data_IF_974719755791
#
_entry.id   IF_974719755791
#
_cell.length_a   1.000
_cell.length_b   1.000
_cell.length_c   1.000
_cell.angle_alpha   90.00
_cell.angle_beta   90.00
_cell.angle_gamma   90.00
#
_symmetry.space_group_name_H-M   'P 1'
#
loop_
_entity.id
_entity.type
_entity.pdbx_description
1 polymer ?
#
# COMPACT_ATOMS: atom_id res chain seq x y z
N UNK A 1 11.41 7.59 6.57
CA UNK A 1 10.77 8.58 6.08
C UNK A 1 9.47 9.02 7.19
N UNK A 2 8.84 8.04 6.99
CA UNK A 2 7.60 8.28 7.99
C UNK A 2 7.88 8.41 9.83
N UNK A 3 8.95 8.48 10.46
CA UNK A 3 9.08 8.98 11.60
C UNK A 3 9.36 10.18 11.58
N UNK A 4 10.01 10.59 10.60
CA UNK A 4 10.45 12.46 10.26
C UNK A 4 9.11 13.07 9.82
N UNK A 5 8.68 12.34 9.03
CA UNK A 5 7.05 13.30 8.59
C UNK A 5 6.43 12.96 9.88
N UNK A 6 6.57 12.17 10.76
CA UNK A 6 5.63 12.22 12.12
C UNK A 6 5.68 13.02 12.75
N UNK A 7 6.99 13.44 13.44
CA UNK A 7 7.77 14.29 14.38
C UNK A 7 7.28 15.74 14.15
N UNK A 8 7.57 16.04 12.45
CA UNK A 8 7.08 17.35 11.99
C UNK A 8 5.55 17.61 12.68
N UNK A 9 4.73 16.77 12.05
CA UNK A 9 3.46 16.81 11.73
C UNK A 9 2.69 16.93 13.77
N UNK A 10 3.10 16.36 14.30
CA UNK A 10 3.55 16.37 15.55
C UNK A 10 3.71 17.82 16.24
N UNK A 11 5.26 18.05 16.36
CA UNK A 11 5.58 19.75 16.64
C UNK A 11 5.17 20.41 16.18
N UNK A 12 4.15 20.55 14.75
CA UNK A 12 3.08 20.96 14.26
C UNK A 12 1.95 21.72 14.79
N UNK A 13 1.83 20.26 15.81
CA UNK A 13 0.03 19.83 16.27
C UNK A 13 -1.33 20.42 14.88
N UNK A 14 -0.42 19.41 14.43
CA UNK A 14 -1.10 19.21 12.60
C UNK A 14 -1.68 17.80 12.48
N UNK A 15 -2.91 17.81 12.22
CA UNK A 15 -3.99 16.44 12.19
C UNK A 15 -3.76 16.04 10.60
N UNK A 16 -2.91 15.38 10.33
CA UNK A 16 -1.93 15.08 9.16
C UNK A 16 -2.73 13.26 8.88
N UNK A 17 -1.85 13.33 7.57
CA UNK A 17 -2.07 11.73 7.37
C UNK A 17 -0.68 11.20 6.57
N UNK A 18 -0.55 10.21 7.07
CA UNK A 18 0.49 9.16 6.43
C UNK A 18 -0.24 8.33 5.62
N UNK A 19 0.03 7.91 4.11
CA UNK A 19 -0.02 7.14 3.36
C UNK A 19 1.20 6.32 2.89
N UNK A 20 0.93 5.04 3.13
CA UNK A 20 2.21 4.07 2.29
C UNK A 20 1.77 3.25 1.47
N UNK A 21 1.96 3.16 0.53
CA UNK A 21 1.96 2.24 -0.79
C UNK A 21 2.84 1.13 -0.19
N UNK A 22 1.91 -0.28 0.01
CA UNK A 22 2.13 -1.41 -0.05
C UNK A 22 1.75 -2.34 -0.97
N UNK A 23 1.47 -3.19 -1.07
CA UNK A 23 0.88 -4.39 -2.06
C UNK A 23 0.17 -5.68 -1.91
N UNK A 24 -0.81 -5.89 -2.54
CA UNK A 24 -1.57 -7.12 -2.54
C UNK A 24 -0.37 -8.42 -2.12
N UNK A 25 0.73 -8.24 -2.43
CA UNK A 25 2.20 -9.29 -1.82
C UNK A 25 2.25 -8.78 -0.75
N UNK A 26 1.52 -8.17 0.06
CA UNK A 26 2.13 -7.73 1.82
C UNK A 26 0.82 -8.48 2.62
N UNK A 27 -0.17 -9.21 1.61
CA UNK A 27 -1.18 -9.91 2.31
C UNK A 27 -1.38 -11.69 1.95
N UNK A 28 -0.85 -11.37 1.02
CA UNK A 28 -1.12 -13.18 0.06
C UNK A 28 0.56 -13.17 -0.62
N UNK A 29 1.57 -14.31 -0.81
CA UNK A 29 2.61 -14.55 -1.74
C UNK A 29 1.73 -15.21 -3.31
N UNK A 30 1.77 -14.63 -4.53
CA UNK A 30 1.28 -15.16 -5.56
C UNK A 30 2.11 -16.61 -5.44
N UNK A 31 1.41 -17.63 -6.12
CA UNK A 31 2.20 -18.56 -6.95
C UNK A 31 2.09 -18.46 -8.00
N UNK A 32 3.45 -18.53 -8.55
CA UNK A 32 4.03 -18.33 -10.28
C UNK A 32 3.73 -19.85 -10.35
N UNK A 33 2.83 -20.48 -10.43
CA UNK A 33 2.51 -22.19 -10.79
C UNK A 33 3.10 -21.76 -12.95
N UNK A 34 4.30 -22.71 -13.12
CA UNK A 34 4.61 -23.13 -14.50
C UNK A 34 5.82 -22.44 -15.16
N UNK A 35 6.51 -21.81 -14.27
CA UNK A 35 8.11 -21.50 -14.25
C UNK A 35 8.82 -22.50 -13.90
N UNK A 36 9.58 -23.19 -14.63
CA UNK A 36 10.60 -24.10 -14.16
C UNK A 36 12.07 -22.92 -13.34
N UNK A 37 10.92 -22.10 -13.00
CA UNK A 37 11.99 -20.68 -12.58
C UNK A 37 11.77 -20.51 -11.10
N UNK A 38 12.51 -20.17 -10.12
CA UNK A 38 12.19 -20.08 -8.46
C UNK A 38 11.66 -19.07 -8.43
N UNK A 39 10.76 -18.45 -7.93
CA UNK A 39 9.73 -17.49 -7.16
C UNK A 39 10.41 -16.37 -7.70
N UNK A 40 9.76 -15.45 -8.70
CA UNK A 40 10.83 -14.18 -8.80
C UNK A 40 10.17 -12.83 -7.59
N UNK A 41 9.72 -13.32 -6.69
CA UNK A 41 8.94 -12.83 -5.69
C UNK A 41 9.60 -12.48 -4.45
N UNK A 42 10.82 -13.41 -3.84
CA UNK A 42 11.51 -13.75 -3.12
C UNK A 42 11.80 -12.80 -2.23
N UNK A 43 12.39 -11.64 -1.73
CA UNK A 43 12.28 -10.48 -0.77
C UNK A 43 11.59 -9.50 -1.04
N UNK A 44 10.56 -9.04 -2.54
CA UNK A 44 9.60 -8.23 -2.36
C UNK A 44 8.48 -8.40 -1.62
N UNK A 45 7.93 -9.73 -1.52
CA UNK A 45 6.96 -10.03 -0.88
C UNK A 45 7.14 -9.97 0.66
N UNK A 46 8.25 -11.02 1.05
CA UNK A 46 8.56 -10.37 2.84
C UNK A 46 8.67 -9.28 3.10
N UNK A 47 9.32 -8.44 2.40
CA UNK A 47 9.61 -7.03 2.55
C UNK A 47 7.56 -5.88 3.09
N UNK A 48 6.98 -6.38 1.51
CA UNK A 48 5.61 -6.20 1.72
C UNK A 48 4.46 -6.48 3.49
N UNK A 49 4.91 -7.72 3.36
CA UNK A 49 4.53 -8.19 4.77
C UNK A 49 5.16 -7.23 5.95
N UNK A 50 6.48 -7.07 5.91
CA UNK A 50 6.47 -5.99 7.04
C UNK A 50 6.15 -4.22 7.10
N UNK A 51 6.15 -3.92 5.80
CA UNK A 51 5.43 -2.86 5.75
C UNK A 51 3.39 -3.11 6.04
N UNK A 52 2.78 -3.93 6.14
CA UNK A 52 1.93 -4.49 6.61
C UNK A 52 1.77 -4.51 8.35
N UNK A 53 2.86 -4.93 8.98
CA UNK A 53 3.18 -5.02 10.17
C UNK A 53 3.24 -3.67 11.01
N UNK A 54 4.30 -3.06 10.00
CA UNK A 54 4.87 -1.53 10.14
C UNK A 54 3.77 -0.57 10.35
N UNK A 55 2.96 -0.48 9.51
CA UNK A 55 1.64 0.01 9.52
C UNK A 55 0.82 0.44 10.32
N UNK A 56 0.59 -1.24 10.82
CA UNK A 56 -0.44 -1.44 12.18
C UNK A 56 0.33 -1.07 13.57
N UNK A 57 2.00 -0.96 13.44
CA UNK A 57 2.24 -0.48 14.84
C UNK A 57 2.36 0.86 15.06
N UNK A 58 2.71 1.78 13.53
CA UNK A 58 2.36 2.93 14.04
C UNK A 58 1.60 3.36 13.61
N UNK A 59 -0.15 2.87 13.27
CA UNK A 59 -0.90 3.15 13.56
C UNK A 59 -1.40 3.25 15.18
N UNK A 60 -0.85 2.00 16.01
CA UNK A 60 -1.25 1.90 17.75
C UNK A 60 0.00 2.99 17.95
N UNK A 61 1.03 3.22 17.77
CA UNK A 61 1.81 4.15 18.16
C UNK A 61 1.37 5.49 17.68
N UNK A 62 0.54 6.27 16.68
CA UNK A 62 -0.13 7.90 16.71
C UNK A 62 -0.82 7.71 17.46
N UNK A 63 -1.60 6.46 17.49
CA UNK A 63 -2.98 6.73 18.55
C UNK A 63 -2.45 6.48 20.04
N UNK A 64 -1.85 5.61 20.33
CA UNK A 64 -1.10 5.92 22.10
C UNK A 64 -0.79 7.22 21.84
N UNK A 65 0.06 8.24 21.42
CA UNK A 65 0.76 9.35 21.71
C UNK A 65 -0.86 10.02 21.89
N UNK A 66 -1.63 9.92 21.43
CA UNK A 66 -2.96 10.29 21.51
C UNK A 66 -2.74 11.98 20.06
N UNK A 67 -2.55 11.56 19.17
CA UNK A 67 -2.50 12.62 17.85
C UNK A 67 -3.56 11.96 16.92
N UNK A 68 -4.25 12.79 16.28
CA UNK A 68 -5.08 12.94 15.56
C UNK A 68 -4.05 12.80 13.91
N UNK A 69 -3.28 12.54 13.93
CA UNK A 69 -2.50 12.03 12.51
C UNK A 69 -3.10 10.52 12.01
N UNK A 70 -3.44 10.57 10.61
CA UNK A 70 -3.94 9.41 10.34
C UNK A 70 -2.60 8.39 9.37
N UNK A 71 -2.74 7.31 9.68
CA UNK A 71 -2.26 6.24 8.54
C UNK A 71 -2.74 5.06 7.95
N UNK A 72 -2.81 5.19 6.69
CA UNK A 72 -3.34 4.46 5.64
C UNK A 72 -2.31 3.64 4.45
N UNK A 73 -2.57 2.33 4.56
CA UNK A 73 -1.96 1.06 4.26
C UNK A 73 -2.75 1.23 2.65
N UNK A 74 -2.00 1.57 1.43
CA UNK A 74 -2.83 0.62 -0.03
C UNK A 74 -2.11 0.40 -0.81
N UNK A 75 -2.57 -0.92 -0.70
CA UNK A 75 -1.98 -2.63 -0.92
C UNK A 75 -2.54 -2.79 -2.62
N UNK A 76 -1.98 -2.14 -3.75
CA UNK A 76 -2.56 -2.48 -5.28
C UNK A 76 -2.32 -3.98 -5.54
N UNK A 77 -2.91 -4.50 -6.31
CA UNK A 77 -2.62 -5.78 -7.50
C UNK A 77 -1.46 -5.00 -8.56
N UNK A 78 -1.56 -5.79 -9.78
CA UNK A 78 -0.65 -5.53 -10.83
C UNK A 78 -1.11 -4.19 -11.57
N UNK A 79 -0.04 -3.48 -11.59
CA UNK A 79 -0.19 -1.98 -11.81
C UNK A 79 0.43 -1.49 -13.17
N UNK A 80 -0.22 -1.27 -14.03
CA UNK A 80 0.68 -0.64 -15.54
C UNK A 80 1.85 0.45 -14.60
N UNK A 81 3.10 0.42 -14.33
CA UNK A 81 4.04 0.93 -14.03
C UNK A 81 5.10 0.52 -14.22
N UNK A 82 6.63 0.83 -14.23
CA UNK A 82 8.22 0.82 -14.56
C UNK A 82 8.39 -0.24 -13.64
N UNK A 83 7.84 -0.38 -12.67
CA UNK A 83 8.03 -1.82 -12.04
C UNK A 83 7.59 -3.10 -12.91
N UNK A 84 6.30 -3.07 -13.32
CA UNK A 84 6.32 -4.04 -14.39
C UNK A 84 7.27 -4.59 -15.68
N UNK A 85 7.49 -5.83 -15.63
CA UNK A 85 8.12 -6.38 -17.13
C UNK A 85 7.12 -6.08 -18.01
N UNK A 86 7.50 -5.85 -19.23
CA UNK A 86 6.72 -5.75 -20.67
C UNK A 86 5.97 -7.66 -20.78
N UNK A 87 6.37 -8.29 -20.19
CA UNK A 87 5.43 -9.77 -20.62
C UNK A 87 3.79 -9.88 -20.22
N UNK A 88 3.97 -8.98 -19.21
CA UNK A 88 3.14 -8.81 -18.02
C UNK A 88 2.02 -7.56 -19.22
N UNK A 89 2.47 -7.15 -19.81
CA UNK A 89 1.58 -6.36 -20.18
C UNK A 89 0.86 -6.50 -21.60
N UNK A 90 0.06 -7.49 -21.26
CA UNK A 90 -0.84 -8.20 -22.70
C UNK A 90 -2.17 -7.83 -22.15
N UNK A 91 -2.65 -7.76 -23.39
CA UNK A 91 -4.45 -7.43 -23.18
C UNK A 91 -5.04 -8.37 -22.06
N UNK A 92 -4.68 -9.62 -22.36
CA UNK A 92 -5.38 -10.85 -21.62
C UNK A 92 -4.88 -10.50 -20.09
N UNK A 93 -4.37 -9.93 -19.65
CA UNK A 93 -3.77 -9.87 -18.18
C UNK A 93 -4.06 -8.80 -17.73
N UNK A 94 -5.45 -9.04 -17.04
CA UNK A 94 -5.74 -7.58 -16.08
C UNK A 94 -4.99 -6.59 -15.78
N UNK A 95 -4.48 -5.56 -15.55
CA UNK A 95 -3.73 -4.67 -14.88
C UNK A 95 -4.48 -2.90 -14.73
N UNK A 96 -4.33 -2.79 -13.20
CA UNK A 96 -4.53 -1.24 -12.88
C UNK A 96 -3.85 -0.56 -13.74
N UNK A 97 -3.84 0.83 -13.72
CA UNK A 97 -3.52 2.13 -14.45
C UNK A 97 -3.04 2.74 -12.63
N UNK A 98 -2.05 3.64 -13.02
CA UNK A 98 -1.16 4.32 -11.84
C UNK A 98 -2.93 5.63 -11.40
N UNK A 99 -3.74 5.73 -12.36
CA UNK A 99 -4.28 6.38 -11.95
C UNK A 99 -6.05 5.76 -10.90
N UNK A 100 -5.80 4.76 -11.06
CA UNK A 100 -6.85 3.91 -9.92
C UNK A 100 -6.05 4.15 -8.87
N UNK A 101 -4.90 3.85 -8.62
CA UNK A 101 -3.54 3.81 -7.40
C UNK A 101 -3.69 5.32 -6.74
N UNK A 102 -3.93 6.45 -7.82
CA UNK A 102 -3.87 7.66 -7.21
C UNK A 102 -5.50 8.23 -6.92
N UNK A 103 -6.39 7.48 -7.19
CA UNK A 103 -7.28 7.88 -6.83
C UNK A 103 -7.62 7.19 -5.78
N UNK A 104 -7.22 5.86 -5.43
CA UNK A 104 -7.30 5.46 -4.02
C UNK A 104 -6.83 6.07 -2.64
N UNK A 105 -5.21 6.43 -3.14
CA UNK A 105 -4.75 7.44 -2.36
C UNK A 105 -5.43 9.01 -2.17
N UNK A 106 -5.95 9.96 -3.12
CA UNK A 106 -7.01 10.90 -3.30
C UNK A 106 -8.32 10.64 -2.28
N UNK A 107 -9.03 9.40 -2.39
CA UNK A 107 -10.48 8.81 -1.75
C UNK A 107 -9.63 8.86 0.28
N UNK A 108 -8.40 8.55 0.53
CA UNK A 108 -7.48 8.62 1.71
C UNK A 108 -7.62 9.59 2.60
N UNK A 109 -7.10 10.73 1.70
CA UNK A 109 -6.92 11.85 1.84
C UNK A 109 -8.09 12.85 2.50
N UNK A 110 -9.36 12.68 1.60
CA UNK A 110 -10.41 12.86 1.61
C UNK A 110 -11.54 12.93 2.93
N UNK A 111 -11.09 11.75 3.04
CA UNK A 111 -11.83 11.52 4.82
C UNK A 111 -11.67 12.41 5.97
N UNK A 112 -12.88 12.59 6.64
CA UNK A 112 -13.06 13.47 7.84
C UNK A 112 -11.74 13.47 9.00
N UNK A 113 -11.14 14.23 9.78
CA UNK A 113 -10.42 13.67 10.57
C UNK A 113 -10.91 12.94 11.65
N UNK A 114 -11.81 12.55 11.84
CA UNK A 114 -12.21 11.46 12.76
C UNK A 114 -12.46 9.59 12.15
N UNK A 115 -12.31 9.76 10.77
CA UNK A 115 -12.30 8.91 9.34
C UNK A 115 -11.45 8.01 9.50
N UNK A 116 -10.91 7.25 10.22
CA UNK A 116 -9.70 6.53 9.65
C UNK A 116 -9.73 5.24 8.58
N UNK A 117 -9.17 5.40 7.80
CA UNK A 117 -9.16 4.22 6.24
C UNK A 117 -8.00 3.61 7.11
N UNK A 118 -7.89 1.81 7.38
CA UNK A 118 -6.87 1.33 7.98
C UNK A 118 -6.08 1.07 6.46
N UNK A 119 -6.67 0.39 5.76
CA UNK A 119 -5.85 -0.20 4.50
C UNK A 119 -7.16 -0.19 3.38
N UNK A 120 -6.63 0.09 2.19
CA UNK A 120 -7.12 -0.28 0.43
C UNK A 120 -6.84 -1.34 -0.30
N UNK A 121 -7.42 -2.60 -0.47
CA UNK A 121 -6.66 -3.44 -1.69
C UNK A 121 -7.42 -3.03 -2.56
N UNK A 122 -6.75 -2.82 -3.69
CA UNK A 122 -7.26 -2.66 -5.39
C UNK A 122 -6.94 -3.58 -6.29
N UNK A 123 -7.63 -4.34 -6.54
CA UNK A 123 -6.97 -5.20 -8.13
C UNK A 123 -7.88 -5.12 -8.70
N UNK A 124 -7.34 -5.24 -10.53
CA UNK A 124 -8.31 -5.89 -11.14
C UNK A 124 -9.25 -6.82 -11.21
N UNK A 125 -10.55 -6.21 -11.58
CA UNK A 125 -12.01 -6.95 -11.37
C UNK A 125 -11.66 -8.98 -12.11
N UNK A 126 -11.04 -8.41 -12.85
CA UNK A 126 -10.60 -10.36 -13.48
C UNK A 126 -9.31 -10.94 -13.49
N UNK A 127 -8.70 -10.61 -12.39
CA UNK A 127 -7.37 -11.20 -11.97
C UNK A 127 -7.36 -11.64 -10.35
N UNK A 128 -7.72 -12.90 -9.93
CA UNK A 128 -7.40 -13.28 -8.62
C UNK A 128 -6.08 -14.05 -8.84
#
# INVERSE_FOLDING_TARGET
>A
CTQRAFRSMKERNFDGHVVVVNSVAGHSVPLVIGSDRPLMINVYAPSKYAITALTEVLRQEFRGLKTKIKITSVSPGLTDTEIIPDQYRRPEIPILKSEDVSSCILFTLSTPPHMQVHEITVKPTSGD
#
